data_IF_243207923623
#
_entry.id   IF_243207923623
#
_cell.length_a   1.000
_cell.length_b   1.000
_cell.length_c   1.000
_cell.angle_alpha   90.00
_cell.angle_beta   90.00
_cell.angle_gamma   90.00
#
_symmetry.space_group_name_H-M   'P 1'
#
loop_
_entity.id
_entity.type
_entity.pdbx_description
1 polymer ?
#
# COMPACT_ATOMS: atom_id res chain seq x y z
N UNK A 1 33.17 -26.47 26.26
CA UNK A 1 32.97 -24.67 26.13
C UNK A 1 33.08 -24.53 24.17
N UNK A 2 33.48 -25.72 23.68
CA UNK A 2 33.72 -25.30 21.89
C UNK A 2 32.57 -26.33 21.74
N UNK A 3 31.75 -27.08 22.25
CA UNK A 3 30.03 -26.85 21.65
C UNK A 3 29.21 -26.04 22.21
N UNK A 4 29.15 -25.27 23.32
CA UNK A 4 28.32 -24.68 23.05
C UNK A 4 28.51 -23.36 22.31
N UNK A 5 29.52 -23.04 21.82
CA UNK A 5 29.87 -21.80 21.42
C UNK A 5 29.29 -22.04 19.89
N UNK A 6 29.45 -23.35 19.33
CA UNK A 6 29.00 -23.91 17.94
C UNK A 6 27.83 -24.00 17.62
N UNK A 7 27.46 -24.25 18.63
CA UNK A 7 25.64 -24.31 19.07
C UNK A 7 24.99 -23.05 19.25
N UNK A 8 26.03 -22.11 19.82
CA UNK A 8 25.50 -20.49 19.64
C UNK A 8 25.56 -20.08 18.69
N UNK A 9 26.55 -20.82 17.89
CA UNK A 9 26.94 -20.15 16.40
C UNK A 9 25.26 -20.46 15.36
N UNK A 10 24.90 -21.88 15.77
CA UNK A 10 23.73 -22.38 14.86
C UNK A 10 22.74 -21.46 15.24
N UNK A 11 22.54 -21.08 16.54
CA UNK A 11 20.99 -20.29 16.70
C UNK A 11 21.19 -18.89 16.28
N UNK A 12 22.44 -18.63 15.49
CA UNK A 12 22.17 -17.17 15.00
C UNK A 12 22.65 -17.22 13.45
N UNK A 13 22.32 -18.07 12.67
CA UNK A 13 21.76 -18.05 11.36
C UNK A 13 20.49 -17.38 11.04
N UNK A 14 20.45 -16.11 11.17
CA UNK A 14 19.32 -15.18 11.09
C UNK A 14 19.25 -15.41 9.96
N UNK A 15 17.63 -15.68 9.26
CA UNK A 15 17.57 -15.87 7.84
C UNK A 15 17.94 -14.51 6.77
N UNK A 16 18.95 -14.86 6.31
CA UNK A 16 19.55 -14.58 5.51
C UNK A 16 18.92 -14.34 3.86
N UNK A 17 18.53 -13.47 3.36
CA UNK A 17 17.58 -13.80 1.74
C UNK A 17 19.15 -13.67 1.35
N UNK A 18 19.05 -14.30 0.48
CA UNK A 18 20.39 -14.47 -0.48
C UNK A 18 21.18 -13.29 -1.60
N UNK A 19 22.15 -12.77 -1.25
CA UNK A 19 22.19 -11.73 -1.69
C UNK A 19 22.43 -11.54 -3.05
N UNK A 20 22.19 -12.73 -4.19
CA UNK A 20 22.24 -12.56 -5.34
C UNK A 20 20.40 -12.23 -5.23
N UNK A 21 19.87 -12.81 -4.61
CA UNK A 21 17.91 -12.30 -4.87
C UNK A 21 18.14 -10.52 -4.40
N UNK A 22 19.11 -10.55 -3.05
CA UNK A 22 18.74 -9.14 -3.02
C UNK A 22 19.11 -8.32 -3.96
N UNK A 23 20.46 -8.59 -4.57
CA UNK A 23 20.90 -7.60 -5.72
C UNK A 23 20.01 -7.31 -7.17
N UNK A 24 18.82 -8.48 -7.04
CA UNK A 24 18.24 -8.46 -8.28
C UNK A 24 16.82 -7.13 -8.20
N UNK A 25 16.43 -7.62 -6.47
CA UNK A 25 15.38 -6.64 -6.11
C UNK A 25 15.58 -5.32 -5.69
N UNK A 26 17.00 -5.28 -5.29
CA UNK A 26 17.52 -3.92 -5.04
C UNK A 26 17.70 -3.24 -6.56
N UNK A 27 17.79 -3.94 -8.07
CA UNK A 27 18.01 -3.26 -9.02
C UNK A 27 17.08 -3.26 -10.01
N UNK A 28 15.73 -4.11 -9.13
CA UNK A 28 14.47 -3.83 -9.36
C UNK A 28 13.89 -2.95 -9.30
N UNK A 29 14.23 -2.41 -8.04
CA UNK A 29 13.58 -0.95 -7.27
C UNK A 29 14.45 0.04 -7.61
N UNK A 30 15.14 0.21 -8.23
CA UNK A 30 15.91 1.19 -8.74
C UNK A 30 15.25 1.56 -10.15
N UNK A 31 15.63 0.35 -11.07
CA UNK A 31 15.43 0.51 -12.63
C UNK A 31 13.52 1.01 -12.97
N UNK A 32 13.09 0.00 -12.09
CA UNK A 32 11.62 -0.02 -12.48
C UNK A 32 11.20 0.60 -11.09
N UNK A 33 11.07 0.39 -9.84
CA UNK A 33 10.61 1.20 -8.94
C UNK A 33 10.26 2.51 -9.00
N UNK A 34 11.60 3.43 -9.35
CA UNK A 34 12.11 4.69 -9.16
C UNK A 34 12.11 4.89 -10.61
N UNK A 35 12.80 4.09 -11.42
CA UNK A 35 13.60 4.65 -12.63
C UNK A 35 14.26 5.40 -12.52
N UNK A 36 15.23 5.23 -11.48
CA UNK A 36 16.17 6.02 -11.15
C UNK A 36 17.17 6.54 -12.29
N UNK A 37 17.52 7.31 -12.79
CA UNK A 37 18.16 8.23 -13.93
C UNK A 37 19.55 8.71 -13.52
N UNK A 38 20.43 8.41 -14.26
CA UNK A 38 21.89 9.37 -13.52
C UNK A 38 22.07 10.84 -13.49
N UNK A 39 22.67 11.32 -12.26
CA UNK A 39 22.77 12.56 -11.53
C UNK A 39 21.47 12.48 -10.64
N UNK A 40 20.32 11.66 -10.79
CA UNK A 40 19.19 11.60 -9.78
C UNK A 40 20.23 11.60 -8.22
N UNK A 41 19.65 12.21 -7.59
CA UNK A 41 19.92 12.08 -5.30
C UNK A 41 18.48 10.85 -5.35
N UNK A 42 18.48 10.03 -4.31
CA UNK A 42 17.96 9.10 -4.26
C UNK A 42 17.77 9.45 -2.41
N UNK A 43 16.43 8.95 -1.99
CA UNK A 43 16.22 9.09 -0.68
C UNK A 43 15.45 7.43 -0.55
N UNK A 44 16.25 6.75 0.39
CA UNK A 44 15.63 5.58 1.11
C UNK A 44 15.05 5.60 2.50
N UNK A 45 13.87 5.55 2.55
CA UNK A 45 13.25 5.50 4.11
C UNK A 45 12.75 4.18 4.37
N UNK A 46 13.25 3.61 5.60
CA UNK A 46 13.51 2.08 5.89
C UNK A 46 13.58 2.05 6.99
N UNK A 47 12.77 1.27 7.82
CA UNK A 47 13.02 0.44 9.23
C UNK A 47 14.62 0.00 9.76
N UNK A 48 14.82 0.27 10.47
CA UNK A 48 16.82 -0.16 10.61
C UNK A 48 17.06 -1.40 11.19
N UNK A 49 15.27 -2.61 10.90
CA UNK A 49 15.77 -3.96 10.91
C UNK A 49 15.97 -4.18 9.44
N UNK A 50 15.98 -3.77 8.27
CA UNK A 50 15.77 -3.96 6.80
C UNK A 50 17.29 -2.66 6.34
N UNK A 51 17.99 -2.16 7.10
CA UNK A 51 19.02 -2.05 6.47
C UNK A 51 20.46 -2.60 5.70
N UNK A 52 19.90 -3.69 6.15
CA UNK A 52 21.22 -4.52 5.27
C UNK A 52 20.20 -4.22 3.46
N UNK A 53 18.93 -4.38 3.28
CA UNK A 53 18.68 -4.01 2.31
C UNK A 53 18.74 -2.55 1.90
N UNK A 54 18.36 -1.41 2.39
CA UNK A 54 18.42 -0.45 1.90
C UNK A 54 20.05 0.08 1.35
N UNK A 55 21.36 -1.21 1.82
CA UNK A 55 22.65 -1.32 1.48
C UNK A 55 22.77 -1.55 0.02
N UNK A 56 22.04 -2.58 -0.36
CA UNK A 56 21.96 -3.22 -1.48
C UNK A 56 21.43 -1.74 -2.27
N UNK A 57 20.85 -1.52 -2.11
CA UNK A 57 19.53 -0.48 -3.36
C UNK A 57 20.58 0.95 -3.02
N UNK A 58 21.37 1.10 -2.03
CA UNK A 58 22.17 2.30 -2.65
C UNK A 58 23.27 1.63 -3.81
N UNK A 59 23.76 0.50 -3.49
CA UNK A 59 24.65 -0.14 -4.22
C UNK A 59 24.58 0.00 -5.60
N UNK A 60 22.93 -0.12 -5.68
CA UNK A 60 22.31 -0.31 -6.78
C UNK A 60 22.15 1.27 -7.68
N UNK A 61 21.65 1.81 -7.02
CA UNK A 61 21.55 3.31 -6.90
C UNK A 61 23.20 3.60 -7.70
N UNK A 62 23.88 3.71 -6.98
CA UNK A 62 25.35 4.19 -7.78
C UNK A 62 25.63 3.47 -8.73
N UNK A 63 25.56 2.19 -9.33
CA UNK A 63 25.78 1.48 -10.47
C UNK A 63 25.35 2.14 -11.81
N UNK A 64 23.94 2.69 -11.46
CA UNK A 64 23.54 3.60 -12.53
C UNK A 64 23.40 5.04 -12.79
N UNK A 65 24.35 5.45 -11.73
CA UNK A 65 25.25 6.51 -11.48
C UNK A 65 24.14 8.16 -10.96
N UNK A 66 23.62 7.24 -9.89
CA UNK A 66 23.04 8.64 -8.82
C UNK A 66 24.12 9.14 -8.45
N UNK A 67 23.70 10.56 -8.28
CA UNK A 67 24.24 11.72 -7.72
C UNK A 67 24.74 11.35 -6.20
N UNK A 68 23.53 10.90 -5.63
CA UNK A 68 23.42 11.15 -3.80
C UNK A 68 22.57 9.83 -3.78
N UNK A 69 23.44 9.51 -2.59
CA UNK A 69 22.04 8.41 -2.06
C UNK A 69 22.43 8.60 -0.30
N UNK A 70 20.89 9.18 0.38
CA UNK A 70 20.39 9.50 1.54
C UNK A 70 19.48 8.25 1.84
N UNK A 71 19.67 7.65 3.40
CA UNK A 71 18.94 7.03 4.03
C UNK A 71 18.36 7.36 4.94
N UNK A 72 16.80 7.50 5.40
CA UNK A 72 16.22 7.80 6.61
C UNK A 72 15.83 6.68 7.45
N UNK A 73 16.46 5.73 8.46
CA UNK A 73 16.10 5.42 9.41
C UNK A 73 14.91 5.41 10.56
N UNK A 74 13.90 4.43 10.42
CA UNK A 74 13.09 4.02 11.24
C UNK A 74 13.34 3.80 12.33
N UNK A 75 12.95 3.61 13.97
CA UNK A 75 12.89 2.32 14.65
C UNK A 75 11.50 1.91 15.56
N UNK A 76 10.50 2.07 14.94
CA UNK A 76 9.31 1.29 15.58
C UNK A 76 9.31 1.15 16.92
N UNK A 77 10.09 0.10 17.52
CA UNK A 77 10.25 0.21 19.39
C UNK A 77 10.57 1.57 19.99
N UNK A 78 11.44 2.36 19.37
CA UNK A 78 11.83 3.84 19.74
C UNK A 78 10.60 4.47 19.55
N UNK A 79 9.78 4.81 18.66
CA UNK A 79 8.97 5.50 18.45
C UNK A 79 7.93 4.85 19.02
N UNK A 80 7.42 4.00 19.69
CA UNK A 80 6.43 3.67 20.89
C UNK A 80 7.14 4.13 22.14
N UNK A 81 7.93 3.69 22.56
CA UNK A 81 8.65 4.74 24.13
C UNK A 81 8.22 5.86 23.98
N UNK A 82 8.67 6.34 22.71
CA UNK A 82 8.60 8.00 22.72
C UNK A 82 6.87 8.69 22.62
N UNK A 83 5.92 7.36 21.88
CA UNK A 83 4.54 7.75 22.23
C UNK A 83 3.83 7.64 23.57
N UNK A 84 4.34 6.73 24.42
CA UNK A 84 4.38 6.15 25.76
C UNK A 84 3.95 7.20 26.95
N UNK A 85 5.82 7.31 26.15
CA UNK A 85 6.19 8.57 27.76
C UNK A 85 5.97 9.96 27.56
N UNK A 86 5.40 10.71 26.06
CA UNK A 86 5.68 11.74 25.38
C UNK A 86 4.21 12.30 25.91
N UNK A 87 3.86 13.98 26.18
CA UNK A 87 2.78 14.69 26.67
C UNK A 87 2.03 14.42 25.09
N UNK A 88 0.59 14.64 24.44
CA UNK A 88 0.26 14.96 23.87
C UNK A 88 0.20 15.98 22.64
N UNK A 89 1.01 17.48 23.46
CA UNK A 89 1.16 18.44 23.29
C UNK A 89 2.33 18.29 22.97
N UNK A 90 3.68 18.11 23.24
CA UNK A 90 4.89 17.24 22.88
C UNK A 90 4.80 16.50 21.43
N UNK A 91 3.63 15.45 21.42
CA UNK A 91 3.38 14.68 20.01
C UNK A 91 2.97 15.67 18.64
N UNK A 92 2.29 16.57 19.49
CA UNK A 92 1.30 17.54 18.31
C UNK A 92 2.14 18.53 17.65
N UNK A 93 3.80 18.63 18.31
CA UNK A 93 4.62 19.73 17.38
C UNK A 93 5.49 18.69 16.77
N UNK A 94 6.50 19.24 15.66
CA UNK A 94 7.67 18.43 15.31
C UNK A 94 8.16 19.76 15.11
N UNK A 95 9.75 19.53 14.91
CA UNK A 95 10.81 20.73 14.89
C UNK A 95 10.74 20.84 13.92
N UNK A 96 10.88 22.00 12.74
CA UNK A 96 11.19 21.98 11.93
C UNK A 96 11.61 21.28 10.75
N UNK A 97 13.11 21.25 11.18
CA UNK A 97 14.33 20.32 10.36
C UNK A 97 13.37 18.83 10.10
N UNK A 98 12.67 18.49 10.83
CA UNK A 98 11.84 16.96 10.72
C UNK A 98 11.62 16.62 9.49
N UNK A 99 10.52 17.88 8.91
CA UNK A 99 9.61 18.25 7.66
C UNK A 99 10.84 18.23 6.52
N UNK A 100 12.08 19.02 6.54
CA UNK A 100 13.09 19.41 5.88
C UNK A 100 13.79 18.53 5.08
N UNK A 101 14.17 17.86 6.14
CA UNK A 101 14.67 16.31 5.59
C UNK A 101 14.06 15.91 4.35
N UNK A 102 12.50 15.99 4.39
CA UNK A 102 12.16 15.38 3.36
C UNK A 102 11.46 16.16 2.11
N UNK A 103 11.16 17.60 2.68
CA UNK A 103 11.03 18.58 1.97
C UNK A 103 11.49 19.07 0.85
N UNK A 104 12.98 19.30 1.61
CA UNK A 104 14.11 19.73 0.72
C UNK A 104 14.55 19.02 -0.47
N UNK A 105 14.40 17.29 -0.38
CA UNK A 105 14.60 16.63 -1.33
C UNK A 105 13.26 16.52 -2.14
N UNK A 106 12.47 16.70 -1.50
CA UNK A 106 11.47 16.69 -2.65
C UNK A 106 11.69 17.95 -3.52
N UNK A 107 11.38 19.35 -3.23
CA UNK A 107 11.66 20.48 -3.94
C UNK A 107 12.78 20.21 -5.19
N UNK A 108 13.77 19.67 -4.69
CA UNK A 108 15.14 19.39 -6.01
C UNK A 108 14.35 17.95 -6.45
N UNK A 109 13.80 17.55 -6.96
CA UNK A 109 13.52 16.13 -7.68
C UNK A 109 14.06 15.18 -7.56
N UNK A 110 14.76 14.80 -5.95
CA UNK A 110 14.90 13.53 -5.95
C UNK A 110 13.96 12.39 -5.76
N UNK A 111 14.52 11.33 -5.85
CA UNK A 111 13.40 10.16 -5.71
C UNK A 111 13.29 9.54 -4.43
N UNK A 112 12.50 8.68 -4.43
CA UNK A 112 12.04 8.57 -3.10
C UNK A 112 11.75 6.62 -3.20
N UNK A 113 12.31 5.82 -2.13
CA UNK A 113 11.96 4.53 -2.05
C UNK A 113 11.48 4.56 -0.42
N UNK A 114 10.97 3.84 -0.30
CA UNK A 114 10.58 3.66 0.96
C UNK A 114 9.95 1.98 1.28
N UNK A 115 10.23 1.75 2.26
CA UNK A 115 10.31 -0.21 2.36
C UNK A 115 9.31 -0.20 3.85
N UNK A 116 8.32 -0.69 2.88
CA UNK A 116 7.22 -1.13 4.47
C UNK A 116 7.69 -2.58 4.86
N UNK A 117 7.90 -2.97 6.08
CA UNK A 117 8.31 -3.79 6.55
C UNK A 117 8.50 -3.48 8.33
N UNK A 118 6.84 -2.64 8.84
CA UNK A 118 6.66 -2.57 10.49
C UNK A 118 5.99 -3.91 10.32
N UNK A 119 6.14 -4.20 11.98
CA UNK A 119 5.31 -5.13 12.65
C UNK A 119 3.61 -4.28 12.81
N UNK A 120 3.13 -5.74 12.29
CA UNK A 120 1.87 -4.65 12.51
C UNK A 120 1.37 -4.22 13.80
N UNK A 121 1.53 -5.01 15.09
CA UNK A 121 1.30 -4.46 16.22
C UNK A 121 2.29 -3.55 17.00
N UNK A 122 3.12 -3.13 15.99
CA UNK A 122 4.09 -2.03 16.52
C UNK A 122 3.51 -1.23 17.73
N UNK A 123 2.22 -0.71 17.53
CA UNK A 123 1.58 0.19 18.60
C UNK A 123 0.36 0.13 19.42
N UNK A 124 0.37 -1.53 19.23
CA UNK A 124 -0.20 -1.84 20.73
C UNK A 124 -0.49 -1.18 21.71
N UNK A 125 -0.90 -1.27 22.40
CA UNK A 125 -1.31 -0.79 23.52
C UNK A 125 -0.65 0.96 23.90
N UNK A 126 -0.45 1.61 22.85
CA UNK A 126 -0.46 3.06 23.04
C UNK A 126 -1.71 3.52 23.07
N UNK A 127 -1.86 4.88 23.73
CA UNK A 127 -3.15 5.61 23.55
C UNK A 127 -3.34 6.23 22.17
N UNK A 128 -4.86 6.20 21.83
CA UNK A 128 -5.29 6.23 20.64
C UNK A 128 -5.15 7.99 20.17
N UNK A 129 -5.07 8.75 21.34
CA UNK A 129 -4.91 10.06 21.32
C UNK A 129 -3.18 10.92 20.95
N UNK A 130 -2.37 9.67 21.46
CA UNK A 130 -0.80 10.47 21.01
C UNK A 130 -0.32 9.78 19.99
N UNK A 131 -0.92 8.50 19.13
CA UNK A 131 -0.70 8.11 17.90
C UNK A 131 -1.45 9.24 16.62
N UNK A 132 -2.79 10.00 16.92
CA UNK A 132 -3.70 10.59 16.29
C UNK A 132 -2.51 12.17 16.15
N UNK A 133 -2.21 12.56 17.43
CA UNK A 133 -1.49 13.60 17.53
C UNK A 133 0.22 13.08 17.01
N UNK A 134 0.55 12.43 17.17
CA UNK A 134 2.06 12.75 16.08
C UNK A 134 1.30 12.55 15.11
N UNK A 135 0.42 11.35 14.18
CA UNK A 135 0.56 11.30 13.40
C UNK A 135 -0.07 12.58 12.48
N UNK A 136 -0.86 13.21 12.50
CA UNK A 136 -0.75 15.03 12.50
C UNK A 136 -0.18 15.71 12.24
N UNK A 137 0.67 15.90 12.99
CA UNK A 137 1.69 16.62 13.82
C UNK A 137 2.95 16.09 12.32
N UNK A 138 3.11 15.13 12.29
CA UNK A 138 3.97 14.07 10.82
C UNK A 138 3.85 14.81 9.48
N UNK A 139 1.82 14.53 9.45
CA UNK A 139 1.31 15.03 8.00
C UNK A 139 1.25 16.45 7.65
N UNK A 140 1.65 17.30 8.87
CA UNK A 140 1.80 18.81 8.38
C UNK A 140 3.07 19.01 7.66
N UNK A 141 3.95 18.57 8.81
CA UNK A 141 5.16 18.65 8.63
C UNK A 141 6.09 18.02 7.06
N UNK A 142 5.05 16.86 6.73
CA UNK A 142 6.00 16.18 5.33
C UNK A 142 4.77 16.66 4.41
N UNK A 143 4.08 17.60 4.25
CA UNK A 143 3.01 18.65 3.30
C UNK A 143 3.52 18.33 2.11
N UNK A 144 4.91 19.47 1.98
CA UNK A 144 5.25 19.55 0.92
C UNK A 144 5.43 18.40 -0.50
N UNK A 145 6.03 17.06 0.56
CA UNK A 145 6.56 15.43 0.18
C UNK A 145 5.57 15.25 -0.50
N UNK A 146 4.34 15.06 0.29
CA UNK A 146 3.34 14.28 0.33
C UNK A 146 2.25 14.90 -1.01
N UNK A 147 2.33 15.99 -1.18
CA UNK A 147 2.12 17.38 -2.52
C UNK A 147 2.79 16.67 -3.67
N UNK A 148 3.75 17.06 -3.53
CA UNK A 148 5.08 16.26 -4.51
C UNK A 148 5.08 14.96 -4.89
N UNK A 149 4.93 14.04 -4.53
CA UNK A 149 4.90 12.28 -4.71
C UNK A 149 3.03 12.54 -5.21
N UNK A 150 1.91 12.50 -4.22
CA UNK A 150 0.78 12.78 -5.22
C UNK A 150 0.36 13.36 -6.48
N UNK A 151 1.36 14.44 -6.40
CA UNK A 151 0.63 15.18 -8.01
C UNK A 151 2.00 14.85 -9.09
N UNK A 152 2.79 13.45 -8.44
CA UNK A 152 4.14 12.89 -9.29
C UNK A 152 4.94 13.96 -9.93
N UNK A 153 5.47 14.87 -9.37
CA UNK A 153 6.63 15.77 -9.47
C UNK A 153 8.21 15.14 -8.92
N UNK A 154 7.66 14.15 -7.99
CA UNK A 154 8.95 12.79 -7.60
C UNK A 154 8.53 11.85 -7.71
N UNK A 155 9.59 11.10 -8.26
CA UNK A 155 9.20 9.11 -8.44
C UNK A 155 9.39 8.67 -7.13
N UNK A 156 8.27 8.04 -6.80
CA UNK A 156 8.05 7.62 -5.51
C UNK A 156 8.46 5.75 -6.03
N UNK A 157 8.58 4.92 -4.65
CA UNK A 157 8.27 3.23 -5.09
C UNK A 157 7.68 3.20 -3.51
N UNK A 158 7.18 2.55 -2.74
CA UNK A 158 6.98 1.94 -2.19
C UNK A 158 6.91 -0.05 -1.91
N UNK A 159 7.87 -0.56 -1.11
CA UNK A 159 8.46 -1.92 -1.50
C UNK A 159 8.23 -2.61 0.39
N UNK A 160 8.74 -3.88 0.03
CA UNK A 160 8.93 -4.49 1.22
C UNK A 160 9.97 -5.37 1.38
N UNK A 161 10.20 -5.72 2.76
CA UNK A 161 11.45 -6.41 3.21
C UNK A 161 10.92 -7.36 4.10
N UNK A 162 11.54 -8.66 4.66
CA UNK A 162 10.64 -9.38 5.74
C UNK A 162 11.11 -9.22 6.65
N UNK A 163 10.62 -8.76 8.19
CA UNK A 163 11.37 -8.39 9.04
C UNK A 163 10.51 -9.56 10.49
N UNK A 164 11.48 -10.11 11.41
CA UNK A 164 10.91 -11.09 12.39
C UNK A 164 9.45 -10.93 12.80
N UNK A 165 9.29 -9.84 13.15
CA UNK A 165 7.65 -8.99 13.73
C UNK A 165 6.86 -9.50 12.71
N UNK A 166 7.19 -9.19 11.77
CA UNK A 166 5.95 -9.12 10.48
C UNK A 166 5.52 -10.46 10.27
N UNK A 167 7.17 -11.42 9.91
CA UNK A 167 6.79 -13.06 9.92
C UNK A 167 6.23 -13.71 10.72
N UNK A 168 6.55 -13.22 12.27
CA UNK A 168 5.54 -13.98 13.23
C UNK A 168 3.90 -14.05 13.26
N UNK A 169 3.94 -12.39 12.69
CA UNK A 169 2.24 -12.52 12.88
C UNK A 169 1.40 -12.91 11.63
N UNK A 170 2.51 -13.05 10.58
CA UNK A 170 2.16 -13.95 9.70
C UNK A 170 1.90 -15.43 9.22
N UNK A 171 3.24 -15.64 10.13
CA UNK A 171 2.95 -17.54 10.29
C UNK A 171 3.44 -17.81 12.05
N UNK A 172 1.88 -17.68 12.77
CA UNK A 172 2.52 -17.65 14.11
C UNK A 172 3.11 -18.63 14.60
N UNK A 173 2.78 -19.83 14.13
CA UNK A 173 3.16 -20.89 14.45
C UNK A 173 4.56 -21.93 13.57
N UNK A 174 5.25 -20.91 12.99
CA UNK A 174 6.47 -21.43 12.29
C UNK A 174 7.07 -21.35 13.66
N UNK A 175 8.82 -21.48 13.28
CA UNK A 175 10.32 -20.84 14.19
C UNK A 175 10.47 -19.91 13.53
N UNK A 176 10.94 -18.94 14.29
CA UNK A 176 11.66 -17.76 13.76
C UNK A 176 11.99 -17.72 12.35
N UNK A 177 12.88 -18.48 11.72
CA UNK A 177 13.28 -18.92 10.62
C UNK A 177 12.47 -18.89 10.07
N UNK A 178 11.88 -20.12 9.87
CA UNK A 178 10.67 -20.47 8.86
C UNK A 178 9.86 -19.55 8.65
N UNK A 179 9.23 -18.78 9.42
CA UNK A 179 8.63 -17.47 9.24
C UNK A 179 9.44 -16.47 8.49
N UNK A 180 10.15 -16.02 8.66
CA UNK A 180 11.05 -15.35 8.09
C UNK A 180 11.44 -16.03 6.68
N UNK A 181 11.65 -17.04 6.72
CA UNK A 181 11.97 -17.64 5.03
C UNK A 181 10.61 -17.52 4.13
N UNK A 182 9.31 -18.33 4.82
CA UNK A 182 7.99 -18.15 4.01
C UNK A 182 7.59 -16.67 3.74
N UNK A 183 8.02 -15.77 4.35
CA UNK A 183 7.50 -14.16 4.15
C UNK A 183 8.41 -13.81 3.17
N UNK A 184 9.75 -14.41 3.77
CA UNK A 184 10.57 -13.95 1.89
C UNK A 184 9.98 -13.89 1.14
N UNK A 185 9.96 -15.44 0.77
CA UNK A 185 9.45 -16.41 -0.60
C UNK A 185 8.56 -15.75 -0.87
N UNK A 186 7.38 -15.29 -0.33
CA UNK A 186 6.17 -14.58 -0.50
C UNK A 186 6.04 -13.44 -1.13
N UNK A 187 7.29 -12.96 -0.73
CA UNK A 187 7.21 -11.63 -0.70
C UNK A 187 8.25 -11.15 -2.14
N UNK A 188 9.36 -11.86 -2.21
CA UNK A 188 10.21 -12.10 -3.51
C UNK A 188 9.30 -12.80 -4.58
N UNK A 189 8.44 -13.35 -4.46
CA UNK A 189 7.45 -14.11 -5.56
C UNK A 189 6.56 -13.11 -5.68
N UNK A 190 5.63 -12.33 -4.99
CA UNK A 190 5.05 -11.28 -5.33
C UNK A 190 5.46 -9.91 -6.17
N UNK A 191 6.58 -10.14 -5.58
CA UNK A 191 7.41 -9.17 -6.60
C UNK A 191 8.08 -9.60 -7.35
N UNK A 192 7.95 -10.73 -8.62
CA UNK A 192 8.59 -11.37 -9.35
C UNK A 192 10.21 -11.60 -9.26
N UNK A 193 11.05 -11.15 -8.37
CA UNK A 193 12.28 -11.52 -7.94
C UNK A 193 13.07 -12.82 -8.12
N UNK A 194 12.01 -13.64 -7.74
CA UNK A 194 12.13 -15.25 -8.25
C UNK A 194 13.01 -15.23 -10.28
N UNK A 195 12.27 -14.88 -10.96
CA UNK A 195 12.30 -14.93 -11.83
C UNK A 195 13.79 -14.65 -12.65
N UNK A 196 14.05 -15.00 -13.84
CA UNK A 196 15.53 -15.08 -14.68
C UNK A 196 16.36 -13.52 -14.69
N UNK A 197 15.23 -12.81 -15.09
CA UNK A 197 14.96 -11.21 -15.47
C UNK A 197 13.96 -10.50 -14.68
N UNK A 198 14.05 -10.17 -13.42
CA UNK A 198 12.84 -9.08 -12.81
C UNK A 198 12.50 -8.05 -13.26
N UNK A 199 13.40 -7.24 -14.21
CA UNK A 199 13.17 -6.20 -14.97
C UNK A 199 12.28 -6.53 -16.02
N UNK A 200 13.17 -7.65 -17.03
CA UNK A 200 12.13 -8.04 -18.15
C UNK A 200 10.60 -8.70 -17.52
N UNK A 201 10.32 -9.05 -16.21
CA UNK A 201 9.11 -10.08 -15.93
C UNK A 201 8.19 -8.25 -15.63
N UNK A 202 8.80 -7.27 -14.98
CA UNK A 202 8.22 -6.00 -14.42
C UNK A 202 7.65 -5.98 -16.01
N UNK A 203 8.45 -5.46 -16.83
CA UNK A 203 7.94 -4.86 -18.08
C UNK A 203 6.85 -5.68 -19.17
N UNK A 204 7.12 -7.07 -18.84
CA UNK A 204 5.78 -7.82 -19.40
C UNK A 204 4.79 -7.34 -18.61
N UNK A 205 4.47 -7.39 -17.49
CA UNK A 205 3.87 -7.01 -16.00
C UNK A 205 3.01 -5.95 -16.08
N UNK A 206 3.51 -4.80 -16.80
CA UNK A 206 2.96 -3.47 -17.05
C UNK A 206 2.40 -3.54 -18.18
N UNK A 207 2.96 -3.90 -19.58
CA UNK A 207 1.91 -3.83 -20.37
C UNK A 207 1.12 -4.98 -20.33
N UNK A 208 0.82 -5.67 -19.53
CA UNK A 208 -0.22 -6.33 -19.52
C UNK A 208 -1.47 -5.54 -18.67
N UNK A 209 -0.74 -4.90 -17.42
CA UNK A 209 -1.83 -3.60 -17.30
C UNK A 209 -2.57 -2.54 -17.52
N UNK A 210 -1.67 -2.21 -18.84
CA UNK A 210 -1.67 -0.93 -20.03
C UNK A 210 -2.32 -1.55 -20.69
N UNK A 211 -2.48 -2.38 -21.05
CA UNK A 211 -3.55 -3.10 -21.78
C UNK A 211 -4.92 -3.09 -21.38
N UNK A 212 -5.21 -3.61 -20.13
CA UNK A 212 -6.65 -3.55 -19.39
C UNK A 212 -6.64 -1.81 -18.98
N UNK A 213 -5.88 -0.91 -18.75
CA UNK A 213 -5.84 0.17 -18.51
C UNK A 213 -6.94 0.70 -19.88
N UNK A 214 -5.66 0.55 -20.99
CA UNK A 214 -6.04 1.11 -22.06
C UNK A 214 -7.73 0.56 -22.86
N UNK A 215 -8.26 -0.66 -22.01
CA UNK A 215 -9.37 -1.36 -22.60
C UNK A 215 -10.64 -0.97 -21.54
N UNK A 216 -10.31 -0.30 -20.53
CA UNK A 216 -11.29 0.27 -19.86
C UNK A 216 -11.62 1.74 -19.50
N UNK A 217 -10.25 2.76 -19.73
CA UNK A 217 -10.49 3.80 -20.48
C UNK A 217 -10.95 4.10 -21.74
N UNK A 218 -10.92 3.12 -23.14
CA UNK A 218 -11.08 3.40 -23.91
C UNK A 218 -13.16 3.12 -24.38
N UNK A 219 -13.60 2.42 -23.04
CA UNK A 219 -14.63 1.80 -23.65
C UNK A 219 -15.59 3.08 -22.53
N UNK A 220 -15.26 3.52 -21.37
CA UNK A 220 -15.53 4.21 -20.34
C UNK A 220 -16.58 4.29 -19.76
N UNK A 221 -16.56 2.72 -19.29
CA UNK A 221 -18.20 2.64 -18.67
C UNK A 221 -19.03 3.39 -17.67
N UNK A 222 -20.13 3.51 -17.63
CA UNK A 222 -20.89 4.23 -16.91
C UNK A 222 -21.20 3.40 -15.63
N UNK A 223 -20.73 2.32 -15.72
CA UNK A 223 -21.48 1.25 -14.44
C UNK A 223 -20.66 0.02 -14.72
N UNK A 224 -20.40 -0.82 -13.52
CA UNK A 224 -19.95 -1.82 -13.34
C UNK A 224 -20.83 -2.62 -12.47
N UNK A 225 -21.00 -3.51 -13.26
CA UNK A 225 -22.24 -4.91 -12.09
C UNK A 225 -21.25 -5.89 -11.83
N UNK A 226 -21.17 -5.94 -10.79
CA UNK A 226 -20.40 -7.02 -9.95
C UNK A 226 -21.39 -8.28 -9.37
N UNK A 227 -20.94 -9.66 -9.36
CA UNK A 227 -21.86 -10.71 -8.89
C UNK A 227 -21.25 -12.22 -8.86
N UNK A 228 -21.40 -12.51 -7.57
CA UNK A 228 -20.70 -13.77 -7.31
C UNK A 228 -21.63 -14.47 -6.40
N UNK A 229 -21.33 -16.28 -6.51
CA UNK A 229 -21.86 -16.95 -5.85
C UNK A 229 -22.07 -16.78 -4.30
N UNK A 230 -21.28 -16.08 -3.98
CA UNK A 230 -21.17 -15.58 -2.01
C UNK A 230 -22.43 -14.98 -1.67
N UNK A 231 -23.15 -14.26 -2.92
CA UNK A 231 -23.89 -13.58 -2.64
C UNK A 231 -23.92 -12.29 -2.87
N UNK A 232 -22.86 -12.01 -3.46
CA UNK A 232 -22.39 -10.13 -3.92
C UNK A 232 -23.21 -10.16 -5.18
N UNK A 233 -23.74 -8.54 -5.20
CA UNK A 233 -24.69 -8.58 -6.38
C UNK A 233 -25.16 -6.88 -6.23
N UNK A 234 -23.69 -6.03 -6.53
CA UNK A 234 -23.67 -4.78 -6.48
C UNK A 234 -23.61 -4.25 -7.96
N UNK A 235 -24.35 -3.04 -8.13
CA UNK A 235 -24.12 -2.38 -8.92
C UNK A 235 -23.47 -0.86 -8.46
N UNK A 236 -22.10 -0.37 -9.56
CA UNK A 236 -21.40 0.98 -9.04
C UNK A 236 -21.51 1.48 -10.17
N UNK A 237 -22.06 2.86 -10.07
CA UNK A 237 -21.72 3.62 -11.41
C UNK A 237 -20.80 4.72 -10.94
N UNK A 238 -20.13 4.86 -12.46
CA UNK A 238 -18.81 5.49 -12.46
C UNK A 238 -19.23 7.28 -12.51
N UNK A 239 -18.24 7.79 -11.87
CA UNK A 239 -18.35 9.41 -12.29
C UNK A 239 -18.54 10.16 -13.88
N UNK A 240 -18.67 10.67 -14.38
CA UNK A 240 -18.47 11.26 -15.57
C UNK A 240 -16.87 12.17 -15.73
N UNK A 241 -16.11 11.78 -16.73
CA UNK A 241 -14.51 11.87 -16.69
C UNK A 241 -14.18 11.05 -15.93
N UNK A 242 -14.43 10.27 -15.07
CA UNK A 242 -13.55 9.20 -14.80
C UNK A 242 -12.40 8.50 -15.54
N UNK A 243 -11.38 8.35 -14.90
CA UNK A 243 -10.24 7.42 -15.67
C UNK A 243 -9.57 6.50 -14.99
N UNK A 244 -8.98 5.21 -15.33
CA UNK A 244 -8.50 4.33 -14.35
C UNK A 244 -7.17 4.37 -14.66
N UNK A 245 -6.20 4.09 -13.37
CA UNK A 245 -4.80 4.29 -13.35
C UNK A 245 -4.76 2.80 -12.61
N UNK A 246 -3.42 2.53 -12.94
CA UNK A 246 -2.59 1.50 -12.03
C UNK A 246 -1.45 0.99 -12.62
N UNK A 247 -0.63 0.05 -12.37
CA UNK A 247 0.89 -0.57 -13.25
C UNK A 247 1.64 1.26 -13.08
N UNK A 248 2.73 1.28 -14.30
CA UNK A 248 2.99 1.97 -13.95
C UNK A 248 2.43 3.39 -14.77
N UNK A 249 3.70 4.45 -13.52
CA UNK A 249 3.12 5.92 -13.96
C UNK A 249 3.83 6.86 -14.41
N UNK A 250 3.70 8.08 -15.05
CA UNK A 250 4.70 9.20 -15.24
C UNK A 250 5.07 9.97 -14.21
N UNK A 251 5.84 10.75 -14.42
CA UNK A 251 6.72 11.88 -13.78
C UNK A 251 6.02 13.06 -14.40
N UNK A 252 6.08 14.23 -13.94
CA UNK A 252 5.91 15.42 -14.49
C UNK A 252 7.01 15.87 -15.92
N UNK A 253 8.14 14.77 -15.67
CA UNK A 253 8.61 14.63 -17.14
C UNK A 253 8.20 13.49 -18.23
N UNK A 254 7.47 13.04 -17.86
CA UNK A 254 7.18 11.61 -18.61
C UNK A 254 8.06 10.02 -18.81
N UNK A 255 8.72 10.31 -17.51
CA UNK A 255 9.32 8.99 -16.81
C UNK A 255 8.58 7.96 -16.08
N UNK A 256 8.66 7.31 -16.90
CA UNK A 256 7.48 5.80 -16.03
C UNK A 256 8.13 5.55 -15.00
N UNK A 257 7.56 5.06 -14.11
CA UNK A 257 7.99 4.17 -12.80
C UNK A 257 6.47 3.67 -12.05
N UNK A 258 6.70 3.06 -11.12
CA UNK A 258 6.13 1.99 -10.00
C UNK A 258 6.02 2.43 -9.00
N UNK A 259 5.14 3.44 -8.76
CA UNK A 259 4.63 3.70 -7.39
C UNK A 259 4.53 2.73 -6.25
N UNK A 260 4.06 1.24 -6.49
CA UNK A 260 3.84 0.07 -5.76
C UNK A 260 4.62 -0.92 -6.19
N UNK A 261 5.29 -1.70 -5.38
CA UNK A 261 5.75 -3.27 -5.60
C UNK A 261 5.55 -4.01 -4.47
N UNK A 262 4.25 -4.96 -4.61
CA UNK A 262 3.70 -5.50 -5.64
C UNK A 262 2.60 -4.90 -6.61
N UNK A 263 2.21 -4.25 -7.50
CA UNK A 263 0.95 -4.31 -7.55
C UNK A 263 0.13 -4.90 -8.86
N UNK A 264 -1.24 -5.47 -8.51
CA UNK A 264 -1.75 -6.33 -9.86
C UNK A 264 -3.20 -5.61 -9.82
N UNK A 265 -2.69 -4.23 -10.16
CA UNK A 265 -4.74 -3.61 -9.89
C UNK A 265 -4.68 -2.87 -11.26
N UNK A 266 -5.90 -2.57 -11.69
CA UNK A 266 -6.29 -1.37 -11.97
C UNK A 266 -7.35 -0.36 -11.41
N UNK A 267 -7.49 0.58 -11.16
CA UNK A 267 -8.48 1.10 -10.25
C UNK A 267 -9.18 2.38 -10.89
N UNK A 268 -10.11 2.51 -10.48
CA UNK A 268 -11.24 3.85 -10.27
C UNK A 268 -11.91 4.15 -9.23
N UNK A 269 -12.75 5.40 -9.17
CA UNK A 269 -13.34 6.10 -8.40
C UNK A 269 -15.08 5.29 -8.57
N UNK A 270 -15.97 5.30 -7.68
CA UNK A 270 -17.33 4.89 -7.69
C UNK A 270 -17.85 6.27 -7.52
N UNK A 271 -18.88 6.34 -8.18
CA UNK A 271 -19.43 7.60 -8.43
C UNK A 271 -20.82 8.01 -6.52
N UNK A 272 -20.22 8.62 -5.57
CA UNK A 272 -20.71 9.02 -4.40
C UNK A 272 -22.09 8.30 -4.50
N UNK A 273 -22.96 8.91 -5.15
CA UNK A 273 -24.07 8.25 -5.01
C UNK A 273 -25.04 7.27 -5.69
N UNK A 274 -24.09 6.45 -6.19
CA UNK A 274 -24.11 5.39 -7.67
C UNK A 274 -23.86 4.09 -7.11
N UNK A 275 -24.19 3.39 -6.21
CA UNK A 275 -23.36 2.15 -5.54
C UNK A 275 -25.21 1.73 -4.98
N UNK A 276 -24.98 0.72 -5.85
CA UNK A 276 -26.27 0.19 -5.30
C UNK A 276 -26.74 -1.85 -5.11
N UNK A 277 -27.26 -2.10 -4.02
CA UNK A 277 -26.84 -3.54 -3.95
C UNK A 277 -25.85 -4.28 -2.57
N UNK A 278 -25.73 -5.71 -2.64
CA UNK A 278 -25.39 -6.23 -1.49
C UNK A 278 -23.84 -6.38 -1.74
N UNK A 279 -22.52 -6.40 -1.20
CA UNK A 279 -21.81 -6.94 -1.16
C UNK A 279 -21.16 -7.76 -0.25
N UNK A 280 -20.39 -9.09 0.12
CA UNK A 280 -19.78 -9.93 0.67
C UNK A 280 -18.18 -9.63 0.08
N UNK A 281 -17.33 -9.38 1.77
CA UNK A 281 -15.98 -9.70 1.67
C UNK A 281 -15.35 -11.12 1.34
N UNK A 282 -14.44 -11.22 0.65
CA UNK A 282 -13.82 -12.74 0.36
C UNK A 282 -12.83 -13.35 0.82
N UNK A 283 -12.22 -12.13 1.80
CA UNK A 283 -11.06 -12.15 2.73
C UNK A 283 -11.52 -11.29 3.86
N UNK A 284 -10.39 -11.92 4.94
CA UNK A 284 -10.62 -10.60 6.51
C UNK A 284 -10.33 -9.38 6.23
N UNK A 285 -10.47 -8.20 7.09
CA UNK A 285 -10.02 -6.99 6.83
C UNK A 285 -9.55 -6.80 8.21
N UNK A 286 -7.95 -6.78 8.34
CA UNK A 286 -7.13 -6.67 9.22
C UNK A 286 -7.67 -4.75 9.42
N UNK A 287 -8.10 -4.13 10.61
CA UNK A 287 -8.07 -2.62 10.53
C UNK A 287 -7.39 -2.77 12.11
N UNK A 288 -7.03 -1.63 12.37
CA UNK A 288 -6.51 -1.01 13.77
C UNK A 288 -5.90 -2.22 14.60
N UNK A 289 -5.64 -2.93 14.03
CA UNK A 289 -5.48 -4.31 15.20
C UNK A 289 -6.37 -5.48 15.34
N UNK A 290 -7.53 -4.66 14.61
CA UNK A 290 -8.00 -5.73 15.24
C UNK A 290 -8.78 -6.74 13.48
N UNK A 291 -9.66 -8.08 13.66
CA UNK A 291 -9.95 -8.91 12.70
C UNK A 291 -11.06 -8.04 12.33
N UNK A 292 -11.75 -8.07 10.79
CA UNK A 292 -13.20 -8.00 10.37
C UNK A 292 -13.68 -8.96 9.52
N UNK A 293 -14.30 -10.40 9.83
CA UNK A 293 -14.16 -11.47 8.93
C UNK A 293 -15.67 -11.73 8.57
N UNK A 294 -15.69 -12.62 7.33
CA UNK A 294 -17.24 -13.11 6.85
C UNK A 294 -18.26 -11.99 7.13
N UNK A 295 -17.62 -10.20 6.34
CA UNK A 295 -18.82 -9.61 6.65
C UNK A 295 -19.59 -9.15 4.70
N UNK A 296 -20.58 -8.74 5.05
CA UNK A 296 -21.52 -7.91 4.37
C UNK A 296 -21.89 -6.32 4.58
N UNK A 297 -22.05 -5.84 3.52
CA UNK A 297 -22.25 -4.32 2.98
C UNK A 297 -23.63 -4.03 2.41
N UNK A 298 -24.67 -3.70 2.85
CA UNK A 298 -25.60 -3.46 1.62
C UNK A 298 -25.93 -1.88 1.12
N UNK A 299 -25.21 -1.36 -0.06
CA UNK A 299 -25.68 0.21 -0.69
C UNK A 299 -27.06 0.34 -1.09
N UNK A 300 -27.05 1.67 -0.62
CA UNK A 300 -28.22 2.18 -1.27
C UNK A 300 -27.98 3.64 -1.62
N UNK A 301 -28.33 4.42 -2.70
CA UNK A 301 -27.95 5.77 -3.18
C UNK A 301 -26.63 5.78 -2.79
N UNK A 302 -25.26 4.94 -3.36
CA UNK A 302 -23.98 4.91 -2.66
C UNK A 302 -24.06 4.50 -1.46
N UNK A 303 -24.78 5.09 0.14
CA UNK A 303 -24.21 4.88 1.21
C UNK A 303 -24.47 3.80 1.81
N UNK A 304 -23.81 3.09 2.56
CA UNK A 304 -23.56 1.59 3.26
C UNK A 304 -25.03 1.81 4.07
N UNK A 305 -26.29 1.46 4.18
CA UNK A 305 -27.39 1.83 5.02
C UNK A 305 -27.66 0.54 5.93
N UNK A 306 -26.57 -0.76 5.98
CA UNK A 306 -26.87 -2.09 6.32
C UNK A 306 -25.64 -2.81 6.02
N UNK A 307 -25.06 -3.96 7.46
CA UNK A 307 -23.63 -4.46 7.51
C UNK A 307 -24.19 -5.44 8.57
N UNK A 308 -23.25 -6.67 7.99
CA UNK A 308 -23.25 -7.38 9.21
C UNK A 308 -21.61 -8.36 8.89
N UNK A 309 -21.15 -8.54 10.31
CA UNK A 309 -19.92 -9.36 10.06
C UNK A 309 -20.05 -10.65 10.79
N UNK A 310 -19.72 -11.74 10.91
CA UNK A 310 -19.18 -13.00 11.79
C UNK A 310 -18.56 -12.54 12.89
N UNK A 311 -17.37 -11.39 12.70
CA UNK A 311 -16.65 -11.19 13.88
C UNK A 311 -15.99 -9.94 13.15
N UNK A 312 -16.01 -9.23 14.35
CA UNK A 312 -15.58 -7.88 14.19
C UNK A 312 -16.23 -6.59 13.95
N UNK A 313 -18.08 -7.03 14.19
CA UNK A 313 -19.04 -6.42 13.31
C UNK A 313 -18.93 -4.56 14.11
N UNK A 314 -18.73 -4.74 15.78
CA UNK A 314 -18.35 -3.57 16.39
C UNK A 314 -17.43 -2.56 15.41
N UNK A 315 -16.46 -3.24 15.05
CA UNK A 315 -15.30 -2.54 14.55
C UNK A 315 -16.02 -2.09 13.03
N UNK A 316 -16.58 -2.87 12.37
CA UNK A 316 -16.78 -2.17 11.44
C UNK A 316 -18.11 -1.47 11.58
N UNK A 317 -18.92 -1.37 12.20
CA UNK A 317 -19.59 -0.21 13.22
C UNK A 317 -18.18 1.23 13.47
N UNK A 318 -17.53 0.92 14.41
CA UNK A 318 -16.61 1.94 14.29
C UNK A 318 -16.23 2.74 12.76
N UNK A 319 -15.72 1.87 12.22
CA UNK A 319 -14.79 1.98 10.70
C UNK A 319 -15.85 3.03 10.12
N UNK A 320 -17.33 2.62 9.90
CA UNK A 320 -18.17 3.27 9.40
C UNK A 320 -19.19 4.56 9.54
N UNK A 321 -18.68 4.49 10.91
CA UNK A 321 -19.12 6.03 11.68
C UNK A 321 -18.09 6.97 12.05
N UNK A 322 -16.61 6.47 11.33
CA UNK A 322 -15.43 7.50 11.49
C UNK A 322 -16.13 8.98 10.83
N UNK A 323 -16.87 9.07 10.01
CA UNK A 323 -17.09 10.48 9.02
C UNK A 323 -18.31 10.29 8.33
N UNK A 324 -18.79 11.22 7.58
CA UNK A 324 -19.93 10.85 6.73
C UNK A 324 -19.60 10.14 5.28
N UNK A 325 -18.06 10.69 5.33
CA UNK A 325 -17.67 9.72 4.16
C UNK A 325 -17.48 8.33 3.90
N UNK A 326 -17.04 7.96 4.96
CA UNK A 326 -16.50 6.57 5.84
C UNK A 326 -17.74 5.63 5.24
N UNK A 327 -19.21 6.15 5.30
CA UNK A 327 -20.37 5.18 4.54
C UNK A 327 -20.81 5.06 3.36
N UNK A 328 -19.83 5.73 2.48
CA UNK A 328 -19.19 5.68 0.85
C UNK A 328 -17.96 5.22 0.39
N UNK A 329 -18.25 4.95 -0.68
CA UNK A 329 -16.83 4.02 -1.52
C UNK A 329 -16.34 5.09 -2.19
N UNK A 330 -14.44 4.86 -1.79
CA UNK A 330 -13.52 6.06 -2.21
C UNK A 330 -13.27 5.32 -3.76
N UNK A 331 -13.31 4.04 -3.78
CA UNK A 331 -12.21 3.03 -4.72
C UNK A 331 -13.54 2.07 -5.59
N UNK A 332 -12.85 1.37 -6.47
CA UNK A 332 -13.40 0.32 -7.17
C UNK A 332 -12.33 -0.35 -7.53
N UNK A 333 -11.74 -1.69 -7.45
CA UNK A 333 -9.99 -2.33 -7.97
C UNK A 333 -10.67 -3.37 -8.69
N UNK A 334 -9.66 -3.78 -9.86
CA UNK A 334 -10.22 -5.12 -10.21
C UNK A 334 -8.39 -5.42 -10.80
N UNK A 335 -8.46 -6.71 -10.01
CA UNK A 335 -7.01 -7.52 -9.76
C UNK A 335 -7.70 -8.87 -10.46
N UNK A 336 -6.55 -9.72 -11.12
CA UNK A 336 -6.82 -10.65 -11.39
C UNK A 336 -6.57 -11.90 -10.10
N UNK A 337 -7.67 -12.80 -10.40
CA UNK A 337 -7.92 -13.79 -9.88
C UNK A 337 -6.59 -14.48 -9.62
N UNK A 338 -5.75 -14.76 -10.75
CA UNK A 338 -5.18 -15.91 -10.75
C UNK A 338 -3.37 -14.53 -10.94
N UNK A 339 -3.06 -13.93 -9.30
CA UNK A 339 -1.85 -13.16 -9.05
C UNK A 339 -0.89 -14.19 -8.39
N UNK A 340 0.38 -13.75 -7.83
CA UNK A 340 1.17 -14.10 -7.36
C UNK A 340 0.79 -14.02 -5.56
N UNK A 341 -0.05 -13.21 -5.31
CA UNK A 341 -0.87 -12.72 -4.01
C UNK A 341 -1.60 -13.08 -3.62
N UNK A 342 -2.61 -13.47 -5.02
CA UNK A 342 -3.98 -14.25 -4.50
C UNK A 342 -3.48 -15.44 -4.20
N UNK A 343 -2.67 -16.45 -5.25
CA UNK A 343 -2.24 -17.54 -5.38
C UNK A 343 -1.37 -18.22 -3.45
N UNK A 344 -0.68 -17.32 -3.24
CA UNK A 344 -0.33 -17.21 -2.13
C UNK A 344 -1.13 -17.73 -0.84
N UNK A 345 -2.10 -17.50 -0.40
CA UNK A 345 -3.68 -17.70 -0.27
C UNK A 345 -3.34 -17.02 1.52
N UNK A 346 -2.49 -15.79 1.53
CA UNK A 346 -2.04 -15.60 2.72
C UNK A 346 -3.17 -14.28 3.27
N UNK A 347 -3.04 -13.90 4.18
CA UNK A 347 -3.22 -12.16 5.17
C UNK A 347 -1.84 -11.92 4.93
N UNK A 348 -1.28 -10.77 4.41
CA UNK A 348 0.22 -10.47 4.96
C UNK A 348 -0.29 -9.39 6.29
N UNK A 349 -0.90 -8.72 6.45
CA UNK A 349 -1.20 -7.59 7.52
C UNK A 349 -0.72 -6.64 6.71
N UNK A 350 -0.86 -6.21 5.75
CA UNK A 350 0.09 -5.13 4.89
C UNK A 350 -0.64 -4.76 3.74
N UNK A 351 -1.23 -3.33 3.46
CA UNK A 351 -1.98 -2.88 2.73
C UNK A 351 -1.36 -3.41 1.10
N UNK A 352 -0.10 -2.86 1.08
CA UNK A 352 0.92 -3.22 -0.05
C UNK A 352 0.42 -4.19 -0.64
N UNK A 353 0.12 -5.78 0.19
CA UNK A 353 -0.08 -6.71 -0.45
C UNK A 353 -1.24 -7.21 -0.35
N UNK A 354 -2.15 -7.10 0.38
CA UNK A 354 -3.24 -7.50 1.26
C UNK A 354 -4.56 -6.85 -0.10
N UNK A 355 -4.67 -5.56 -0.37
CA UNK A 355 -4.80 -4.87 -1.64
C UNK A 355 -5.05 -5.47 -2.58
N UNK A 356 -3.65 -5.95 -3.13
CA UNK A 356 -3.61 -6.71 -4.54
C UNK A 356 -3.39 -8.10 -4.31
N UNK A 357 -4.43 -9.11 -3.67
CA UNK A 357 -4.77 -10.18 -3.27
C UNK A 357 -6.25 -10.59 -3.92
N UNK A 358 -6.91 -9.69 -4.26
CA UNK A 358 -8.25 -9.56 -4.73
C UNK A 358 -8.75 -8.42 -5.46
N UNK A 359 -9.87 -8.61 -6.49
CA UNK A 359 -10.83 -7.58 -6.61
C UNK A 359 -11.35 -6.53 -5.16
N UNK A 360 -11.19 -5.77 -5.17
CA UNK A 360 -11.48 -4.77 -4.06
C UNK A 360 -12.54 -3.77 -4.09
N UNK A 361 -13.06 -3.08 -2.73
CA UNK A 361 -13.49 -2.07 -2.80
C UNK A 361 -12.82 -1.16 -1.56
N UNK A 362 -12.53 0.31 -1.66
CA UNK A 362 -12.51 1.07 -0.06
C UNK A 362 -13.83 1.62 0.22
N UNK A 363 -13.37 1.94 1.38
CA UNK A 363 -14.19 2.56 2.59
C UNK A 363 -14.07 4.06 2.27
N UNK A 364 -14.45 5.33 2.15
CA UNK A 364 -13.73 6.47 2.46
C UNK A 364 -13.62 7.35 1.26
N UNK A 365 -11.95 8.25 1.41
CA UNK A 365 -11.52 8.98 0.37
C UNK A 365 -11.22 8.30 -0.31
N UNK A 366 -11.95 9.18 -1.88
CA UNK A 366 -11.56 8.95 -3.34
C UNK A 366 -10.22 8.91 -3.46
N UNK A 367 -9.36 8.60 -4.49
CA UNK A 367 -8.58 9.24 -5.33
C UNK A 367 -9.32 10.07 -6.46
N UNK A 368 -8.84 10.97 -6.40
CA UNK A 368 -9.97 11.99 -7.99
C UNK A 368 -9.10 11.51 -9.28
N UNK A 369 -9.44 10.14 -9.43
CA UNK A 369 -9.23 9.59 -10.97
C UNK A 369 -10.67 10.74 -11.83
N UNK A 370 -10.13 11.74 -11.99
CA UNK A 370 -10.83 12.36 -12.80
C UNK A 370 -10.34 13.61 -13.67
N UNK A 371 -10.58 13.52 -14.79
CA UNK A 371 -9.55 14.22 -16.16
C UNK A 371 -9.86 15.83 -15.66
N UNK A 372 -8.59 15.99 -15.44
CA UNK A 372 -8.39 17.48 -15.44
C UNK A 372 -9.03 17.89 -13.73
N UNK A 373 -8.91 17.11 -12.98
CA UNK A 373 -9.48 16.86 -11.41
C UNK A 373 -8.44 18.22 -10.40
N UNK A 374 -6.61 18.11 -11.19
CA UNK A 374 -6.02 19.23 -10.79
C UNK A 374 -6.91 21.00 -10.37
N UNK A 375 -7.57 21.24 -11.28
CA UNK A 375 -8.52 22.18 -11.95
C UNK A 375 -9.59 22.99 -11.41
N UNK A 376 -9.72 21.83 -10.76
CA UNK A 376 -11.32 21.53 -9.31
C UNK A 376 -11.64 21.67 -8.16
N UNK A 377 -12.58 22.64 -7.69
CA UNK A 377 -12.44 22.80 -6.33
C UNK A 377 -13.24 21.42 -5.71
N UNK A 378 -12.84 21.50 -3.96
CA UNK A 378 -13.25 20.42 -3.34
C UNK A 378 -15.41 20.29 -3.44
N UNK A 379 -15.42 21.25 -3.72
CA UNK A 379 -17.02 21.61 -4.34
C UNK A 379 -17.11 20.87 -5.32
N UNK A 380 -16.92 21.40 -6.09
CA UNK A 380 -16.99 20.57 -7.74
C UNK A 380 -16.77 19.07 -7.76
N UNK A 381 -15.50 18.71 -6.80
CA UNK A 381 -15.33 17.54 -7.06
C UNK A 381 -16.36 16.86 -6.18
N UNK A 382 -17.04 16.83 -5.91
CA UNK A 382 -18.20 16.84 -4.69
C UNK A 382 -19.31 16.31 -5.87
N UNK A 383 -19.95 17.28 -6.27
CA UNK A 383 -21.17 18.03 -7.36
C UNK A 383 -20.93 16.92 -8.37
N UNK A 384 -19.80 16.01 -8.69
CA UNK A 384 -18.89 15.25 -9.77
C UNK A 384 -19.39 14.15 -9.06
N UNK A 385 -19.45 13.48 -7.87
CA UNK A 385 -19.74 12.48 -6.68
C UNK A 385 -18.01 11.83 -6.18
N UNK A 386 -17.54 12.39 -6.21
CA UNK A 386 -15.87 12.02 -5.65
C UNK A 386 -16.33 12.00 -4.10
N UNK A 387 -15.96 11.31 -3.21
CA UNK A 387 -16.05 11.05 -1.87
C UNK A 387 -15.02 11.59 -1.13
N UNK A 388 -15.51 12.30 -0.31
CA UNK A 388 -14.65 12.15 0.77
C UNK A 388 -14.18 11.95 1.96
N UNK A 389 -13.10 11.73 2.87
CA UNK A 389 -13.24 10.85 4.43
C UNK A 389 -11.91 11.35 4.92
N UNK A 390 -11.88 11.06 6.03
CA UNK A 390 -10.95 10.77 6.82
C UNK A 390 -10.15 9.38 6.81
N UNK A 391 -11.25 8.91 6.10
CA UNK A 391 -10.63 7.27 6.09
C UNK A 391 -10.32 7.12 4.57
N UNK A 392 -9.50 5.58 4.08
CA UNK A 392 -9.47 5.25 2.97
C UNK A 392 -8.98 3.67 3.50
N UNK A 393 -9.88 2.74 3.53
CA UNK A 393 -10.06 1.16 3.86
C UNK A 393 -10.24 0.30 2.86
N UNK A 394 -9.20 -0.29 2.29
CA UNK A 394 -9.79 -1.03 1.08
C UNK A 394 -10.19 -2.72 1.88
N UNK A 395 -11.13 -3.31 1.44
CA UNK A 395 -11.44 -4.48 1.80
C UNK A 395 -11.86 -5.62 0.46
N UNK A 396 -11.59 -6.69 0.54
CA UNK A 396 -11.76 -7.72 -0.77
C UNK A 396 -12.74 -7.94 -0.73
N UNK A 397 -13.40 -8.48 -2.20
CA UNK A 397 -14.47 -8.82 -2.91
C UNK A 397 -14.29 -9.98 -3.33
N UNK A 398 -12.99 -9.98 -4.63
CA UNK A 398 -12.96 -10.85 -5.42
C UNK A 398 -12.67 -12.58 -5.27
N UNK A 399 -13.47 -13.24 -5.94
CA UNK A 399 -14.18 -14.54 -5.68
C UNK A 399 -13.50 -15.09 -7.17
N UNK A 400 -13.20 -16.36 -7.03
CA UNK A 400 -13.21 -17.31 -8.22
C UNK A 400 -14.07 -17.09 -9.50
N UNK A 401 -15.09 -17.12 -8.96
CA UNK A 401 -15.99 -16.59 -9.49
C UNK A 401 -17.24 -15.58 -10.03
N UNK A 402 -15.87 -14.41 -9.29
CA UNK A 402 -16.53 -12.90 -9.60
C UNK A 402 -16.56 -12.28 -10.97
N UNK A 403 -18.07 -12.13 -11.55
CA UNK A 403 -18.60 -11.90 -13.06
C UNK A 403 -18.26 -9.92 -12.85
N UNK A 404 -18.00 -9.07 -13.48
CA UNK A 404 -17.80 -8.28 -13.86
C UNK A 404 -18.44 -7.44 -15.36
N UNK A 405 -19.76 -7.09 -15.27
CA UNK A 405 -20.33 -6.99 -16.22
C UNK A 405 -20.59 -5.23 -16.44
#
# INVERSE_FOLDING_TARGET
GILIYILFKISLEVFKMNDELLKKYARLAVEMGVNLKENDTLCINTPIETAEFARFIAEAAYAVGAKDVIVNYSDAKLNKIRLLNSSVDTLSTLPEWFGENYNYYARNGACFISISASDPDAFSGVPMENTAAYSKARSIALKEYSEAATANKVRWCVLSYPTLAWAKKVFPDATDAEALTKLGDAIISAVRVDTADPVEAWNNHNATLAKSLDFMNKNNFKSLHLKSSNGTDLTVELPENHYWAGGSEADTKGILFNANMPTEEVFTLPKRTGVNGIVFSSKPLSYNGNLINDFSITFKDGKAIDFDAKEGKEVLSQLLDTDEGARYLGEIALVPFDSPISNSNLIFYNTLFDENAACHLAFGRAYPCIKNSEDLSEEQLKEIGVNNSLIHVDFMIGTADLEVT
#
